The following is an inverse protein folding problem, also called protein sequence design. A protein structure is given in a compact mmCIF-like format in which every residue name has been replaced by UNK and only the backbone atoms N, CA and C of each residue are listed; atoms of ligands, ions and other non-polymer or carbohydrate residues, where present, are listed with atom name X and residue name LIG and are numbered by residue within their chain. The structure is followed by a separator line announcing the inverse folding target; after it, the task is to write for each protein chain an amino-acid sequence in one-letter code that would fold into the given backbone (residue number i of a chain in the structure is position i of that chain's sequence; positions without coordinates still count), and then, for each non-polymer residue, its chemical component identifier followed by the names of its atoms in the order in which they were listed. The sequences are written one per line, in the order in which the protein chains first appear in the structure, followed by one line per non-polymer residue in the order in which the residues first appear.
data_IF_937805772798
#
_entry.id   IF_937805772798
#
_cell.length_a   1.000
_cell.length_b   1.000
_cell.length_c   1.000
_cell.angle_alpha   90.00
_cell.angle_beta   90.00
_cell.angle_gamma   90.00
#
_symmetry.space_group_name_H-M   'P 1'
#
loop_
_entity.id
_entity.type
_entity.pdbx_description
1 polymer ?
#
# COMPACT_ATOMS: atom_id res chain seq x y z
N UNK A 1 -22.93 17.59 15.67
CA UNK A 1 -21.85 16.79 15.46
C UNK A 1 -21.37 16.46 16.38
N UNK A 2 -20.81 15.13 16.57
CA UNK A 2 -20.03 14.49 18.07
C UNK A 2 -18.70 15.33 18.12
N UNK A 3 -18.11 15.06 19.38
CA UNK A 3 -16.94 15.83 19.36
C UNK A 3 -15.62 15.20 18.75
N UNK A 4 -15.54 13.89 18.24
CA UNK A 4 -14.89 12.91 17.69
C UNK A 4 -14.83 13.55 16.47
N UNK A 5 -16.04 13.82 15.31
CA UNK A 5 -16.15 14.04 13.87
C UNK A 5 -15.61 15.45 14.15
N UNK A 6 -15.92 16.57 14.85
CA UNK A 6 -15.60 17.73 14.67
C UNK A 6 -13.59 17.37 14.46
N UNK A 7 -13.11 17.02 15.44
CA UNK A 7 -12.07 16.66 15.51
C UNK A 7 -11.19 15.83 14.77
N UNK A 8 -11.76 15.29 14.25
CA UNK A 8 -11.15 14.22 13.12
C UNK A 8 -11.22 14.68 11.51
N UNK A 9 -12.55 16.08 11.06
CA UNK A 9 -12.55 17.02 10.39
C UNK A 9 -11.02 17.81 10.82
N UNK A 10 -10.75 18.09 11.63
CA UNK A 10 -10.32 19.44 11.48
C UNK A 10 -8.80 18.91 11.71
N UNK A 11 -8.45 17.35 12.32
CA UNK A 11 -7.19 16.57 11.76
C UNK A 11 -6.91 16.92 10.60
N UNK A 12 -7.96 16.16 9.60
CA UNK A 12 -8.10 15.94 8.03
C UNK A 12 -7.75 17.41 7.51
N UNK A 13 -7.95 18.12 7.66
CA UNK A 13 -7.59 20.29 7.24
C UNK A 13 -6.48 20.45 7.19
N UNK A 14 -6.25 20.21 8.91
CA UNK A 14 -4.45 20.40 9.64
C UNK A 14 -3.84 19.56 8.46
N UNK A 15 -3.98 18.50 8.35
CA UNK A 15 -2.59 17.44 7.37
C UNK A 15 -3.09 18.40 6.11
N UNK A 16 -4.37 18.51 5.37
CA UNK A 16 -4.03 18.63 4.04
C UNK A 16 -3.55 20.04 3.81
N UNK A 17 -3.65 20.98 4.67
CA UNK A 17 -2.89 22.37 4.55
C UNK A 17 -1.42 22.51 4.70
N UNK A 18 -0.75 21.51 5.65
CA UNK A 18 0.48 21.69 6.57
C UNK A 18 1.25 21.47 5.20
N UNK A 19 1.51 20.73 4.55
CA UNK A 19 3.03 20.94 3.76
C UNK A 19 2.90 21.99 2.89
N UNK A 20 1.73 22.43 2.25
CA UNK A 20 1.33 23.82 0.91
C UNK A 20 1.91 24.91 2.13
N UNK A 21 1.96 25.39 3.62
CA UNK A 21 2.26 26.15 4.51
C UNK A 21 3.38 26.34 4.29
N UNK A 22 4.20 25.28 4.13
CA UNK A 22 5.86 25.46 4.87
C UNK A 22 6.87 26.13 3.65
N UNK A 23 6.84 26.43 2.91
CA UNK A 23 7.32 27.03 2.17
C UNK A 23 8.13 26.13 0.80
N UNK A 24 7.93 24.89 1.20
CA UNK A 24 8.74 24.19 0.42
C UNK A 24 8.77 24.31 -0.90
N UNK A 25 9.54 24.34 -1.66
CA UNK A 25 9.90 24.73 -3.21
C UNK A 25 9.42 23.55 -3.70
N UNK A 26 8.61 24.14 -4.47
CA UNK A 26 6.96 23.06 -5.36
C UNK A 26 6.07 22.56 -4.76
N UNK A 27 6.22 22.57 -3.65
CA UNK A 27 5.22 21.90 -2.98
C UNK A 27 4.11 22.87 -2.60
N UNK A 28 2.70 22.54 -3.86
CA UNK A 28 1.72 23.57 -3.58
C UNK A 28 0.83 22.56 -3.14
N UNK A 29 -0.84 23.45 -2.84
CA UNK A 29 -2.28 23.05 -2.66
C UNK A 29 -2.25 22.24 -4.35
N UNK A 30 -2.04 22.27 -5.49
CA UNK A 30 -2.30 21.84 -6.91
C UNK A 30 -1.56 20.26 -6.80
N UNK A 31 -0.08 20.06 -6.09
CA UNK A 31 0.48 19.69 -6.16
C UNK A 31 -0.37 18.43 -5.28
N UNK A 32 -0.75 18.69 -3.98
CA UNK A 32 -1.29 17.65 -2.68
C UNK A 32 -2.44 16.70 -3.91
N UNK A 33 -3.79 18.17 -4.46
CA UNK A 33 -4.64 17.53 -4.64
C UNK A 33 -4.41 16.79 -5.68
N UNK A 34 -3.17 16.58 -7.07
CA UNK A 34 -2.61 15.59 -7.75
C UNK A 34 -2.73 14.08 -7.14
N UNK A 35 -1.64 14.27 -5.99
CA UNK A 35 -1.36 12.69 -5.49
C UNK A 35 -3.17 12.16 -4.45
N UNK A 36 -3.63 13.23 -4.81
CA UNK A 36 -5.51 13.01 -4.04
C UNK A 36 -6.42 12.27 -4.84
N UNK A 37 -5.69 11.82 -5.90
CA UNK A 37 -5.77 11.23 -7.35
C UNK A 37 -5.47 10.10 -7.88
N UNK A 38 -5.85 9.05 -7.21
CA UNK A 38 -5.33 7.40 -7.52
C UNK A 38 -5.26 7.66 -9.33
N UNK A 39 -6.92 7.27 -9.70
CA UNK A 39 -7.58 7.17 -11.16
C UNK A 39 -6.17 7.46 -12.10
N UNK A 40 -5.87 8.56 -12.15
CA UNK A 40 -4.64 9.15 -12.95
C UNK A 40 -3.17 8.52 -13.14
N UNK A 41 -3.19 7.77 -12.44
CA UNK A 41 -1.71 7.27 -12.17
C UNK A 41 -1.66 5.92 -12.48
N UNK A 42 -2.50 4.88 -12.06
CA UNK A 42 -2.70 3.24 -12.69
C UNK A 42 -4.09 2.80 -12.73
N UNK A 43 -4.18 2.24 -14.51
CA UNK A 43 -5.33 2.08 -14.70
C UNK A 43 -5.78 0.71 -14.38
N UNK A 44 -6.93 0.27 -14.22
CA UNK A 44 -6.96 -1.46 -13.81
C UNK A 44 -6.51 -1.86 -14.98
N UNK A 45 -5.72 -3.68 -14.54
CA UNK A 45 -5.60 -4.18 -15.60
C UNK A 45 -6.86 -5.35 -16.04
N UNK A 46 -6.71 -5.41 -17.40
CA UNK A 46 -7.84 -5.94 -17.51
C UNK A 46 -8.10 -7.62 -17.97
N UNK A 47 -7.07 -8.31 -17.40
CA UNK A 47 -6.30 -9.77 -17.64
C UNK A 47 -6.31 -10.16 -16.22
N UNK A 48 -6.03 -11.73 -16.11
CA UNK A 48 -5.56 -12.12 -14.91
C UNK A 48 -4.10 -12.26 -14.88
N UNK A 49 -3.09 -12.04 -16.23
CA UNK A 49 -1.75 -11.90 -16.06
C UNK A 49 -1.67 -10.84 -15.43
N UNK A 50 -2.02 -9.34 -16.23
CA UNK A 50 -2.05 -7.96 -14.94
C UNK A 50 -2.89 -7.87 -13.87
N UNK A 51 -3.43 -8.43 -13.13
CA UNK A 51 -3.51 -8.85 -11.86
C UNK A 51 -2.70 -9.58 -11.14
N UNK A 52 -2.17 -10.55 -11.86
CA UNK A 52 -0.79 -11.35 -11.14
C UNK A 52 0.57 -10.85 -11.27
N UNK A 53 0.84 -10.01 -12.01
CA UNK A 53 2.05 -9.29 -12.52
C UNK A 53 1.64 -8.11 -11.33
N UNK A 54 0.83 -7.44 -10.98
CA UNK A 54 0.31 -6.42 -10.20
C UNK A 54 1.01 -7.06 -8.50
N UNK A 55 -0.23 -7.99 -8.16
CA UNK A 55 0.39 -8.75 -7.07
C UNK A 55 1.68 -8.90 -6.89
N UNK A 56 2.86 -9.32 -7.74
CA UNK A 56 4.14 -9.83 -7.53
C UNK A 56 5.05 -8.33 -7.94
N UNK A 57 4.21 -6.98 -8.05
CA UNK A 57 4.84 -5.89 -8.05
C UNK A 57 5.03 -5.66 -6.22
N UNK A 58 3.75 -5.43 -5.81
CA UNK A 58 3.51 -5.03 -4.47
C UNK A 58 4.14 -5.85 -4.09
N UNK A 59 4.17 -7.21 -3.70
CA UNK A 59 5.23 -8.03 -3.06
C UNK A 59 6.64 -7.59 -3.13
N UNK A 60 7.12 -7.36 -4.29
CA UNK A 60 8.25 -7.32 -4.84
C UNK A 60 8.79 -5.43 -4.02
N UNK A 61 7.71 -4.70 -3.77
CA UNK A 61 7.76 -3.23 -3.52
C UNK A 61 7.95 -3.67 -1.74
N UNK A 62 7.67 -4.12 -1.27
CA UNK A 62 7.47 -4.42 0.43
C UNK A 62 8.93 -4.56 1.14
N UNK A 63 9.19 -3.63 2.16
CA UNK A 63 10.33 -3.99 2.59
C UNK A 63 11.72 -4.03 1.58
N UNK A 64 12.63 -4.98 2.25
CA UNK A 64 13.77 -5.18 1.83
C UNK A 64 13.66 -5.83 0.09
N UNK A 65 12.76 -6.11 -0.13
CA UNK A 65 12.33 -6.89 -1.40
C UNK A 65 12.77 -5.74 -2.66
N UNK A 66 12.39 -5.02 -2.14
CA UNK A 66 12.65 -3.91 -3.45
C UNK A 66 14.12 -3.71 -3.95
N UNK A 67 15.25 -3.41 -2.79
CA UNK A 67 16.04 -3.86 -2.79
C UNK A 67 16.63 -5.37 -3.61
N UNK A 68 16.77 -6.25 -2.55
CA UNK A 68 17.04 -7.50 -2.57
C UNK A 68 16.62 -8.18 -3.99
N UNK A 69 14.95 -7.94 -4.49
CA UNK A 69 14.74 -8.88 -5.96
C UNK A 69 14.48 -7.64 -7.02
N UNK A 70 14.34 -6.61 -6.59
CA UNK A 70 13.51 -5.36 -7.31
C UNK A 70 14.81 -4.59 -8.24
N UNK A 71 15.71 -4.57 -7.36
CA UNK A 71 16.96 -4.34 -7.96
C UNK A 71 17.75 -5.55 -8.63
N UNK A 72 17.54 -6.48 -8.09
CA UNK A 72 18.79 -7.59 -8.74
C UNK A 72 18.41 -7.97 -10.18
N UNK A 73 17.27 -7.92 -10.46
CA UNK A 73 16.47 -8.76 -11.30
C UNK A 73 16.40 -7.19 -12.66
N UNK A 74 15.87 -6.06 -12.23
CA UNK A 74 15.66 -4.88 -12.76
C UNK A 74 13.93 -4.59 -12.61
N UNK A 75 13.23 -5.44 -11.94
CA UNK A 75 11.53 -5.21 -11.87
C UNK A 75 11.18 -6.36 -12.04
N UNK A 76 10.02 -6.64 -11.78
CA UNK A 76 9.07 -7.95 -12.22
C UNK A 76 9.15 -8.02 -13.19
N UNK A 77 9.08 -7.08 -14.52
CA UNK A 77 8.85 -7.82 -15.43
C UNK A 77 9.38 -8.39 -16.26
N UNK A 78 10.49 -8.28 -15.70
CA UNK A 78 11.77 -9.11 -16.07
C UNK A 78 11.40 -11.03 -15.89
N UNK A 79 10.26 -11.42 -14.98
CA UNK A 79 10.46 -12.60 -14.59
C UNK A 79 8.91 -12.97 -15.82
N UNK A 80 8.67 -12.33 -16.83
CA UNK A 80 7.62 -12.67 -17.87
C UNK A 80 7.76 -13.80 -18.31
N UNK A 81 9.21 -13.93 -18.97
CA UNK A 81 10.14 -14.70 -19.55
C UNK A 81 9.98 -16.37 -18.97
N UNK A 82 9.34 -16.66 -17.85
CA UNK A 82 10.17 -17.38 -16.56
C UNK A 82 8.51 -17.93 -15.81
N UNK A 83 7.60 -17.17 -15.71
CA UNK A 83 6.49 -16.99 -15.59
C UNK A 83 5.76 -17.42 -16.30
N UNK A 84 5.74 -17.50 -17.65
CA UNK A 84 5.23 -17.18 -18.86
C UNK A 84 3.82 -16.25 -19.42
N UNK A 85 4.77 -14.93 -19.50
CA UNK A 85 4.04 -13.56 -19.62
C UNK A 85 3.12 -13.95 -18.17
N UNK A 86 3.24 -14.18 -17.07
CA UNK A 86 2.49 -14.22 -15.91
C UNK A 86 1.06 -15.27 -16.42
N UNK A 87 1.36 -15.76 -17.03
CA UNK A 87 0.66 -17.18 -16.90
C UNK A 87 0.44 -18.09 -15.62
N UNK A 88 -0.61 -17.88 -14.59
CA UNK A 88 -0.85 -18.80 -13.12
C UNK A 88 -0.90 -19.60 -13.38
N UNK A 89 -1.59 -20.10 -14.52
CA UNK A 89 -1.90 -21.79 -14.75
C UNK A 89 -0.84 -22.37 -14.92
N UNK A 90 0.23 -21.87 -15.87
CA UNK A 90 1.43 -22.21 -16.78
C UNK A 90 2.11 -22.32 -15.35
N UNK A 91 2.75 -21.31 -14.85
CA UNK A 91 3.26 -21.85 -13.37
C UNK A 91 3.14 -22.40 -13.13
N UNK A 92 2.01 -22.66 -12.33
CA UNK A 92 1.43 -23.79 -11.41
C UNK A 92 1.69 -25.36 -12.47
N UNK A 93 1.42 -25.57 -13.43
CA UNK A 93 1.64 -26.95 -14.25
C UNK A 93 3.21 -26.92 -14.34
N UNK A 94 3.72 -25.60 -14.42
CA UNK A 94 5.76 -25.80 -14.72
C UNK A 94 6.33 -26.23 -12.78
N UNK A 95 5.89 -25.27 -12.56
CA UNK A 95 6.85 -25.38 -10.97
C UNK A 95 6.58 -26.65 -9.80
N UNK A 96 5.66 -27.69 -10.25
CA UNK A 96 5.37 -28.63 -9.38
C UNK A 96 6.26 -28.82 -8.55
N UNK A 97 7.89 -28.96 -8.74
CA UNK A 97 8.45 -28.64 -7.82
C UNK A 97 8.86 -27.92 -6.49
N UNK A 98 7.98 -26.59 -6.54
CA UNK A 98 7.76 -25.89 -5.44
C UNK A 98 8.72 -24.62 -5.65
N UNK A 99 9.13 -23.73 -4.79
CA UNK A 99 9.16 -22.52 -5.35
C UNK A 99 11.02 -22.17 -5.70
N UNK A 100 11.49 -23.35 -5.16
CA UNK A 100 12.99 -23.59 -5.47
C UNK A 100 13.39 -23.68 -6.69
N UNK A 101 12.39 -25.06 -7.66
CA UNK A 101 12.63 -24.71 -9.31
C UNK A 101 12.37 -23.57 -9.57
N UNK A 102 11.90 -22.48 -9.39
CA UNK A 102 11.39 -20.97 -9.56
C UNK A 102 12.86 -20.17 -9.16
N UNK A 103 13.55 -20.39 -8.01
CA UNK A 103 14.71 -19.41 -7.60
C UNK A 103 15.80 -19.99 -8.55
N UNK A 104 15.94 -21.71 -8.80
CA UNK A 104 17.06 -22.00 -9.48
C UNK A 104 16.99 -21.54 -11.23
N UNK A 105 15.67 -21.28 -11.67
CA UNK A 105 15.69 -20.73 -12.93
C UNK A 105 15.75 -19.27 -13.21
N UNK A 106 15.55 -18.63 -12.41
CA UNK A 106 15.77 -17.30 -12.00
C UNK A 106 17.36 -16.80 -12.35
N UNK A 107 18.04 -17.66 -11.30
CA UNK A 107 19.60 -17.51 -11.36
C UNK A 107 19.90 -18.10 -12.41
N UNK A 108 19.83 -18.80 -13.21
CA UNK A 108 20.11 -19.38 -14.55
C UNK A 108 19.81 -18.31 -15.60
N UNK A 109 18.38 -17.91 -15.73
CA UNK A 109 17.91 -17.20 -16.90
C UNK A 109 18.14 -15.65 -16.90
N UNK A 110 18.45 -15.12 -15.38
CA UNK A 110 17.95 -13.99 -15.33
C UNK A 110 19.61 -13.46 -14.21
N UNK A 111 20.02 -14.08 -14.11
CA UNK A 111 21.63 -13.73 -13.35
C UNK A 111 21.23 -12.58 -12.47
N UNK A 112 20.94 -12.69 -11.20
CA UNK A 112 20.45 -11.90 -10.59
C UNK A 112 21.84 -11.29 -9.78
N UNK A 113 21.48 -10.07 -9.47
CA UNK A 113 22.84 -9.25 -9.10
C UNK A 113 22.81 -9.32 -7.59
N UNK A 114 23.84 -9.21 -6.67
CA UNK A 114 24.19 -9.78 -5.44
C UNK A 114 23.98 -10.99 -5.04
N UNK A 115 23.89 -11.31 -3.75
CA UNK A 115 24.07 -12.76 -2.75
C UNK A 115 22.42 -12.83 -2.82
N UNK A 116 22.31 -14.48 -3.67
CA UNK A 116 21.30 -15.02 -3.62
C UNK A 116 21.70 -16.14 -2.34
N UNK A 117 20.55 -15.72 -1.33
CA UNK A 117 20.59 -16.43 -0.10
C UNK A 117 19.56 -17.41 -0.24
N UNK A 118 19.98 -18.89 -0.26
CA UNK A 118 18.97 -20.24 -0.16
C UNK A 118 17.84 -20.44 0.57
N UNK A 119 18.50 -20.48 1.96
CA UNK A 119 17.56 -20.51 3.32
C UNK A 119 16.30 -20.50 3.02
N UNK A 120 15.32 -21.19 3.67
CA UNK A 120 13.72 -21.10 3.51
C UNK A 120 13.31 -19.61 4.25
N UNK A 121 13.92 -19.13 5.29
CA UNK A 121 13.89 -17.74 5.92
C UNK A 121 14.32 -16.44 4.95
N UNK A 122 14.84 -16.74 4.46
CA UNK A 122 15.71 -15.73 2.76
C UNK A 122 14.68 -15.67 2.57
N UNK A 123 15.03 -14.07 1.71
CA UNK A 123 13.89 -12.94 0.29
C UNK A 123 13.86 -14.20 -0.57
N UNK A 124 14.55 -14.20 -1.19
CA UNK A 124 14.57 -14.88 -2.28
C UNK A 124 13.46 -16.21 -2.39
N UNK A 125 13.68 -17.32 -1.47
CA UNK A 125 12.83 -18.51 -1.52
C UNK A 125 11.70 -17.93 -0.87
N UNK A 126 11.12 -17.22 0.08
CA UNK A 126 10.01 -16.33 0.42
C UNK A 126 9.28 -15.96 -0.78
N UNK A 127 9.88 -15.10 -1.84
CA UNK A 127 8.92 -14.71 -2.81
C UNK A 127 8.97 -15.54 -4.09
N UNK A 128 9.58 -16.07 -3.97
CA UNK A 128 9.39 -17.83 -4.86
C UNK A 128 7.96 -18.00 -4.32
N UNK A 129 7.47 -18.68 -2.70
CA UNK A 129 6.31 -18.98 -2.24
C UNK A 129 5.53 -18.10 -2.91
N UNK A 130 5.99 -16.38 -2.52
CA UNK A 130 5.10 -15.46 -3.25
C UNK A 130 4.32 -16.02 -4.44
N UNK A 131 5.19 -16.29 -5.27
CA UNK A 131 4.81 -16.44 -6.89
C UNK A 131 3.85 -17.85 -7.17
N UNK A 132 4.09 -18.60 -6.05
CA UNK A 132 3.34 -19.80 -6.37
C UNK A 132 2.13 -19.82 -5.33
N UNK A 133 1.94 -19.11 -4.35
CA UNK A 133 0.64 -18.93 -4.04
C UNK A 133 -0.21 -17.87 -4.46
N UNK A 134 0.78 -16.73 -4.91
CA UNK A 134 -0.62 -15.82 -5.86
C UNK A 134 -1.16 -16.07 -7.11
N UNK A 135 -0.30 -17.10 -7.86
CA UNK A 135 -0.47 -17.85 -8.74
C UNK A 135 -1.86 -18.91 -8.50
N UNK A 136 -1.91 -19.90 -7.47
CA UNK A 136 -2.28 -20.60 -7.04
C UNK A 136 -3.95 -19.88 -6.51
N UNK A 137 -3.75 -18.33 -5.90
CA UNK A 137 -4.84 -17.16 -5.69
C UNK A 137 -5.86 -17.38 -7.06
N UNK A 138 -4.46 -16.63 -8.09
CA UNK A 138 -5.69 -15.77 -9.26
C UNK A 138 -6.17 -16.94 -9.87
N UNK A 139 -5.65 -18.58 -10.20
CA UNK A 139 -6.59 -19.59 -11.23
C UNK A 139 -8.19 -19.67 -10.12
N UNK A 140 -8.11 -19.19 -8.82
CA UNK A 140 -9.33 -19.35 -8.49
C UNK A 140 -10.58 -18.64 -8.98
N UNK A 141 -10.26 -17.54 -9.78
CA UNK A 141 -10.74 -16.88 -11.12
C UNK A 141 -11.31 -17.04 -12.57
N UNK A 142 -12.06 -16.79 -12.70
CA UNK A 142 -12.43 -17.42 -14.20
C UNK A 142 -11.88 -16.02 -15.24
N UNK A 143 -11.88 -14.66 -14.99
CA UNK A 143 -11.27 -14.16 -15.70
C UNK A 143 -10.97 -12.62 -14.21
N UNK A 144 -10.21 -11.94 -15.29
CA UNK A 144 -10.38 -10.33 -14.49
C UNK A 144 -11.83 -9.83 -14.06
N UNK A 145 -12.87 -9.80 -14.84
CA UNK A 145 -13.97 -9.34 -14.29
C UNK A 145 -14.53 -10.06 -13.24
N UNK A 146 -14.36 -11.46 -12.85
CA UNK A 146 -14.52 -12.10 -11.82
C UNK A 146 -13.82 -11.63 -10.57
N UNK A 147 -12.82 -11.60 -10.88
CA UNK A 147 -11.68 -11.19 -9.84
C UNK A 147 -12.17 -9.89 -8.86
N UNK A 148 -12.56 -8.88 -9.85
CA UNK A 148 -12.79 -7.42 -10.24
C UNK A 148 -14.71 -7.42 -9.18
N UNK A 149 -15.15 -8.08 -9.86
CA UNK A 149 -16.87 -8.12 -9.11
C UNK A 149 -16.67 -8.46 -7.71
N UNK A 150 -15.68 -9.82 -7.24
CA UNK A 150 -15.32 -10.24 -6.17
C UNK A 150 -14.73 -9.51 -5.32
N UNK A 151 -13.74 -8.15 -5.66
CA UNK A 151 -13.31 -7.51 -4.65
C UNK A 151 -14.62 -6.72 -4.30
N UNK A 152 -15.63 -6.03 -5.43
CA UNK A 152 -16.50 -5.04 -5.21
C UNK A 152 -17.27 -5.49 -4.70
N UNK A 153 -17.93 -6.84 -4.24
CA UNK A 153 -18.48 -6.91 -3.25
C UNK A 153 -17.92 -6.61 -1.71
N UNK A 154 -16.76 -6.85 -1.44
CA UNK A 154 -15.99 -6.40 -0.16
C UNK A 154 -16.36 -4.91 -0.18
N UNK A 155 -15.84 -3.99 -1.29
CA UNK A 155 -15.76 -2.58 -1.41
C UNK A 155 -17.00 -2.16 -1.09
N UNK A 156 -18.06 -2.52 -1.65
CA UNK A 156 -19.81 -1.65 -1.29
C UNK A 156 -20.36 -1.95 0.27
N UNK A 157 -19.34 -2.76 1.17
CA UNK A 157 -20.03 -2.75 2.03
C UNK A 157 -18.86 -2.27 3.38
N UNK A 158 -19.17 -1.25 4.37
CA UNK A 158 -17.86 -0.94 5.16
C UNK A 158 -17.89 -2.13 6.26
N UNK A 159 -18.83 -2.63 6.47
CA UNK A 159 -18.95 -3.89 7.76
C UNK A 159 -17.54 -5.28 6.89
N UNK A 160 -17.76 -5.42 5.62
CA UNK A 160 -17.29 -6.45 4.70
C UNK A 160 -15.82 -6.21 4.52
N UNK A 161 -15.54 -5.40 4.36
CA UNK A 161 -14.31 -4.47 3.68
C UNK A 161 -13.09 -4.80 4.43
N UNK A 162 -12.26 -4.80 5.46
CA UNK A 162 -11.61 -5.03 5.99
C UNK A 162 -11.20 -6.80 6.25
N UNK A 163 -12.71 -7.89 5.56
CA UNK A 163 -12.32 -9.26 5.35
C UNK A 163 -11.43 -9.16 4.24
N UNK A 164 -11.65 -8.60 2.83
CA UNK A 164 -10.42 -8.75 2.10
C UNK A 164 -9.37 -8.78 2.36
N UNK A 165 -8.66 -8.18 2.65
CA UNK A 165 -6.77 -7.65 2.87
C UNK A 165 -6.42 -9.09 4.17
N UNK A 166 -7.92 -9.14 4.58
CA UNK A 166 -7.30 -10.31 6.10
C UNK A 166 -7.74 -11.59 4.91
N UNK A 167 -8.17 -11.79 4.71
CA UNK A 167 -8.19 -13.09 3.24
C UNK A 167 -7.15 -13.18 2.54
N UNK A 168 -6.89 -12.40 1.80
CA UNK A 168 -5.35 -12.58 0.78
C UNK A 168 -4.05 -12.26 2.28
N UNK A 169 -4.03 -12.03 3.08
CA UNK A 169 -3.40 -12.03 4.22
C UNK A 169 -3.02 -13.65 4.55
N UNK A 170 -3.85 -14.60 4.31
CA UNK A 170 -3.54 -15.73 4.05
C UNK A 170 -3.72 -16.35 3.18
N UNK A 171 -4.06 -16.23 2.28
CA UNK A 171 -3.99 -16.94 0.28
C UNK A 171 -2.80 -16.89 0.24
N UNK A 172 -2.12 -15.42 0.52
CA UNK A 172 -0.59 -15.54 -0.31
C UNK A 172 0.02 -14.92 1.15
N UNK A 173 1.16 -15.86 0.82
CA UNK A 173 2.50 -16.14 1.36
C UNK A 173 3.24 -14.35 1.05
N UNK A 174 3.77 -14.13 2.30
CA UNK A 174 4.57 -13.00 2.06
C UNK A 174 3.45 -12.16 2.30
N UNK A 175 2.08 -11.71 2.08
CA UNK A 175 0.81 -11.07 1.83
C UNK A 175 0.62 -10.62 3.50
N UNK A 176 1.07 -9.53 4.36
CA UNK A 176 0.19 -8.84 5.83
C UNK A 176 -0.80 -7.57 5.16
N UNK A 177 -1.79 -7.70 6.57
CA UNK A 177 -2.86 -7.11 6.40
C UNK A 177 -2.57 -5.50 5.29
N UNK A 178 -1.87 -4.95 5.59
CA UNK A 178 -1.18 -3.28 5.13
C UNK A 178 -0.70 -3.65 3.39
N UNK A 179 0.32 -4.67 3.24
CA UNK A 179 0.47 -4.53 1.95
C UNK A 179 -1.07 -5.27 1.50
N UNK A 180 -2.03 -6.01 1.59
CA UNK A 180 -3.05 -6.71 0.74
C UNK A 180 -3.69 -5.30 0.27
N UNK A 181 -3.93 -4.02 1.50
CA UNK A 181 -4.56 -2.61 1.21
C UNK A 181 -3.88 -1.94 0.35
N UNK A 182 -2.59 -2.17 0.51
CA UNK A 182 -1.41 -1.41 -0.84
C UNK A 182 -1.58 -2.18 -2.09
N UNK A 183 -1.86 -3.22 -2.18
CA UNK A 183 -2.41 -3.85 -3.46
C UNK A 183 -3.67 -3.40 -4.35
N UNK A 184 -5.10 -3.57 -2.82
CA UNK A 184 -5.69 -3.27 -3.68
C UNK A 184 -5.89 -1.58 -3.96
N UNK A 185 -5.06 -0.69 -3.34
CA UNK A 185 -5.24 0.74 -3.84
C UNK A 185 -4.44 0.87 -4.80
N UNK A 186 -3.61 0.13 -5.17
CA UNK A 186 -2.90 -0.19 -6.58
C UNK A 186 -3.73 -0.46 -7.68
N UNK A 187 -4.47 -1.37 -7.42
CA UNK A 187 -5.64 -1.49 -8.42
C UNK A 187 -6.74 -0.50 -8.42
N UNK A 188 -6.60 0.55 -7.85
CA UNK A 188 -7.28 1.87 -8.17
C UNK A 188 -8.81 1.70 -7.10
N UNK A 189 -8.98 1.00 -6.22
CA UNK A 189 -9.88 1.03 -5.20
C UNK A 189 -9.84 2.16 -3.63
N UNK A 190 -10.41 3.07 -3.75
CA UNK A 190 -9.80 4.05 -3.01
C UNK A 190 -10.63 4.20 -1.27
N UNK A 191 -11.20 2.81 -1.04
CA UNK A 191 -11.48 2.56 0.48
C UNK A 191 -10.67 1.75 0.87
N UNK A 192 -9.60 1.15 0.45
CA UNK A 192 -8.69 0.15 1.20
C UNK A 192 -7.50 1.09 1.49
N UNK A 193 -7.48 1.91 2.59
CA UNK A 193 -6.47 2.93 3.05
C UNK A 193 -5.51 1.90 3.80
N UNK A 194 -4.20 1.94 3.51
CA UNK A 194 -2.86 0.98 4.13
C UNK A 194 -2.40 1.47 5.51
N UNK A 195 -2.54 1.11 6.19
CA UNK A 195 -2.83 1.26 7.93
C UNK A 195 -0.83 0.75 7.48
N UNK A 196 -0.34 1.94 7.48
CA UNK A 196 1.14 2.38 7.33
C UNK A 196 2.04 2.90 8.69
N UNK A 197 3.24 2.73 8.79
CA UNK A 197 3.65 3.13 9.60
C UNK A 197 4.07 4.38 10.04
N UNK A 198 3.55 5.39 9.13
CA UNK A 198 3.57 6.90 9.69
C UNK A 198 2.51 7.17 9.86
N UNK A 199 1.26 6.84 9.12
CA UNK A 199 -0.29 6.96 9.72
C UNK A 199 0.03 6.32 11.14
N UNK A 200 0.45 5.25 11.89
CA UNK A 200 0.16 4.45 13.55
C UNK A 200 0.82 5.53 13.82
N UNK A 201 2.16 6.31 13.76
CA UNK A 201 2.60 7.07 14.34
C UNK A 201 2.32 8.45 14.57
N UNK A 202 1.50 9.25 13.29
CA UNK A 202 0.82 10.57 13.40
C UNK A 202 -0.42 9.93 14.70
N UNK A 203 -1.30 9.23 14.11
CA UNK A 203 -2.46 8.78 14.73
C UNK A 203 -2.35 8.48 16.24
N UNK A 204 -1.17 7.69 17.05
CA UNK A 204 -0.71 7.09 18.21
C UNK A 204 -0.10 8.41 19.04
N UNK A 205 0.53 9.32 18.23
CA UNK A 205 0.98 10.42 18.92
C UNK A 205 0.01 11.19 19.14
N UNK A 206 -1.02 11.87 18.07
CA UNK A 206 -2.32 12.27 18.60
C UNK A 206 -3.59 12.28 19.23
N UNK A 207 -3.03 10.63 19.60
CA UNK A 207 -3.86 10.10 20.45
C UNK A 207 -5.48 9.97 20.21
N UNK A 208 -5.18 9.43 18.53
CA UNK A 208 -6.45 8.62 17.79
C UNK A 208 -6.85 7.22 17.63
N UNK A 209 -5.32 6.51 18.31
CA UNK A 209 -5.32 5.25 18.31
C UNK A 209 -4.61 4.65 19.57
N UNK A 210 -4.76 3.69 20.06
CA UNK A 210 -3.60 3.55 21.00
C UNK A 210 -2.31 2.21 20.25
N UNK A 211 -0.83 2.30 21.05
CA UNK A 211 0.58 2.13 20.53
C UNK A 211 0.05 -0.07 19.88
N UNK A 212 -0.75 -0.32 20.61
CA UNK A 212 -0.54 -1.68 20.66
C UNK A 212 -2.03 -2.07 19.53
N UNK A 213 -2.24 -1.00 18.68
CA UNK A 213 -3.74 -1.13 17.52
C UNK A 213 -2.68 -2.11 16.99
N UNK A 214 -3.48 -3.16 16.32
CA UNK A 214 -3.69 -4.28 15.09
C UNK A 214 -3.46 -3.20 13.52
N UNK A 215 -3.15 -3.76 12.35
CA UNK A 215 -3.14 -3.11 11.03
C UNK A 215 -4.97 -2.77 10.93
N UNK A 216 -5.57 -4.02 11.45
CA UNK A 216 -7.06 -3.49 11.22
C UNK A 216 -7.72 -2.78 11.73
N UNK A 217 -7.33 -2.38 13.26
CA UNK A 217 -7.85 -1.37 14.16
C UNK A 217 -7.22 0.15 14.10
N UNK A 218 -6.12 -0.03 12.71
CA UNK A 218 -5.40 1.40 12.85
C UNK A 218 -6.23 1.51 11.04
N UNK A 219 -6.50 0.42 10.40
CA UNK A 219 -7.61 0.51 9.72
C UNK A 219 -8.81 1.08 9.34
N UNK A 220 -9.48 0.75 10.27
CA UNK A 220 -10.77 1.36 11.23
C UNK A 220 -10.52 2.63 11.61
N UNK A 221 -9.62 3.09 12.12
CA UNK A 221 -9.25 4.09 12.57
C UNK A 221 -9.06 5.39 11.48
N UNK A 222 -8.31 4.87 10.31
CA UNK A 222 -8.21 5.95 9.07
C UNK A 222 -9.64 6.06 8.42
N UNK A 223 -10.33 4.82 8.15
CA UNK A 223 -11.59 4.98 7.56
C UNK A 223 -12.49 5.80 8.09
N UNK A 224 -12.22 5.82 9.68
CA UNK A 224 -13.85 6.82 10.36
C UNK A 224 -13.18 8.52 10.00
N UNK A 225 -11.38 8.65 10.52
CA UNK A 225 -10.95 9.79 10.26
C UNK A 225 -11.61 10.34 8.36
N UNK A 226 -11.34 9.73 7.33
CA UNK A 226 -11.57 9.92 6.40
C UNK A 226 -13.37 10.20 5.83
N UNK A 227 -14.28 9.42 7.00
CA UNK A 227 -15.67 9.99 6.70
C UNK A 227 -16.02 10.87 7.67
N UNK A 228 -15.53 10.77 8.72
CA UNK A 228 -15.86 12.53 9.27
C UNK A 228 -15.41 13.70 8.61
N UNK A 229 -14.55 13.35 7.68
CA UNK A 229 -14.00 14.58 6.98
C UNK A 229 -14.47 14.69 5.83
N UNK A 230 -15.37 13.79 5.47
CA UNK A 230 -15.91 13.91 4.29
C UNK A 230 -15.48 13.23 2.93
N UNK A 231 -14.30 12.85 2.86
CA UNK A 231 -13.44 12.45 2.09
C UNK A 231 -13.11 10.76 2.07
N UNK A 232 -12.56 10.25 0.94
CA UNK A 232 -12.19 8.58 0.57
C UNK A 232 -11.13 8.29 1.59
N UNK A 233 -11.23 7.05 2.37
CA UNK A 233 -9.97 6.70 2.77
C UNK A 233 -8.75 6.95 2.04
N UNK A 234 -8.42 6.80 1.07
CA UNK A 234 -7.19 7.43 0.01
C UNK A 234 -6.34 8.32 0.46
N UNK A 235 -7.90 9.24 0.29
CA UNK A 235 -7.51 10.57 0.86
C UNK A 235 -6.28 10.83 1.80
N UNK A 236 -7.11 10.34 2.93
CA UNK A 236 -6.91 10.24 4.64
C UNK A 236 -5.29 9.76 4.56
N UNK A 237 -5.30 8.32 3.91
CA UNK A 237 -4.16 7.87 3.68
C UNK A 237 -2.96 8.73 3.11
N UNK A 238 -3.52 9.03 1.96
CA UNK A 238 -2.02 9.83 1.48
C UNK A 238 -1.57 10.95 1.57
N UNK A 239 -2.61 11.67 2.52
CA UNK A 239 -2.27 13.26 2.88
C UNK A 239 -1.34 12.79 3.96
N UNK A 240 -1.44 12.36 5.23
CA UNK A 240 -0.94 11.59 5.88
C UNK A 240 0.71 10.86 5.25
N UNK A 241 0.77 9.95 4.17
CA UNK A 241 1.58 9.53 4.08
C UNK A 241 2.38 10.60 3.28
N UNK A 242 1.86 11.33 2.80
CA UNK A 242 2.86 12.94 2.01
C UNK A 242 3.68 13.16 3.34
N UNK A 243 2.87 13.86 4.31
CA UNK A 243 3.77 14.23 5.63
C UNK A 243 4.56 13.21 6.07
N UNK A 244 4.50 11.73 6.27
CA UNK A 244 5.27 11.18 7.18
C UNK A 244 6.44 10.79 5.74
N UNK A 245 6.24 10.53 4.95
CA UNK A 245 7.15 10.00 3.90
C UNK A 245 8.15 10.86 3.53
N UNK A 246 7.31 12.18 3.21
CA UNK A 246 8.11 13.39 2.34
C UNK A 246 8.63 12.94 0.98
N UNK A 247 7.58 12.24 0.12
CA UNK A 247 8.11 11.45 -1.01
C UNK A 247 7.09 11.70 -2.37
N UNK A 248 7.35 12.99 -2.75
CA UNK A 248 6.47 12.90 -4.17
C UNK A 248 7.30 11.99 -5.06
N UNK A 249 6.72 10.89 -5.15
CA UNK A 249 7.55 10.17 -6.69
C UNK A 249 6.80 10.18 -7.81
N UNK A 250 5.82 11.03 -8.35
CA UNK A 250 5.45 10.75 -9.37
C UNK A 250 6.39 12.50 -9.85
N UNK A 251 6.90 13.42 -8.85
CA UNK A 251 7.56 14.94 -9.05
C UNK A 251 8.60 14.71 -8.81
N UNK A 252 9.88 14.53 -9.47
CA UNK A 252 11.59 14.13 -9.21
C UNK A 252 11.68 15.39 -8.81
N UNK A 253 11.45 16.71 -9.93
CA UNK A 253 11.76 17.77 -9.59
C UNK A 253 11.78 18.85 -8.06
N UNK A 254 10.56 18.07 -7.39
CA UNK A 254 10.72 18.69 -5.74
C UNK A 254 11.61 17.81 -4.78
N UNK A 255 11.97 18.57 -4.47
CA UNK A 255 13.31 18.49 -3.28
C UNK A 255 14.61 18.02 -4.16
N UNK A 256 14.63 16.56 -3.45
CA UNK A 256 15.78 16.27 -3.93
C UNK A 256 15.39 14.60 -4.69
N UNK A 257 15.42 14.73 -6.24
CA UNK A 257 14.28 13.50 -6.41
C UNK A 257 12.87 13.17 -5.77
N UNK A 258 12.18 14.35 -5.86
CA UNK A 258 10.60 14.22 -5.63
C UNK A 258 10.66 13.91 -3.64
N UNK A 259 11.88 14.22 -3.00
CA UNK A 259 12.02 13.70 -1.63
C UNK A 259 12.29 14.87 -0.98
N UNK A 260 11.36 15.69 0.22
CA UNK A 260 11.55 16.83 1.16
C UNK A 260 11.74 16.33 2.47
N UNK A 261 11.81 15.34 3.10
CA UNK A 261 12.08 14.55 4.11
C UNK A 261 10.86 14.34 4.81
N UNK A 262 11.04 13.77 6.29
CA UNK A 262 10.07 13.80 6.88
C UNK A 262 9.28 14.78 7.19
N UNK A 263 8.15 15.27 7.35
CA UNK A 263 7.56 16.07 8.37
C UNK A 263 6.47 15.39 9.38
N UNK A 264 6.65 14.48 10.04
CA UNK A 264 6.36 13.39 10.98
C UNK A 264 5.72 13.97 12.39
N UNK A 265 7.22 14.49 12.88
CA UNK A 265 7.76 15.10 14.38
C UNK A 265 7.17 16.51 14.32
N UNK A 266 7.37 17.42 13.28
CA UNK A 266 6.38 18.66 13.17
C UNK A 266 5.53 18.51 12.99
N UNK A 267 4.41 17.49 11.89
CA UNK A 267 2.83 17.57 12.05
C UNK A 267 2.72 17.46 13.21
N UNK A 268 3.12 16.74 13.90
CA UNK A 268 2.80 16.45 15.28
C UNK A 268 2.36 17.25 16.05
N UNK A 269 3.79 17.89 16.46
CA UNK A 269 3.46 18.94 17.05
C UNK A 269 2.80 20.46 16.53
N UNK A 270 2.61 20.36 15.58
CA UNK A 270 1.72 21.79 15.13
C UNK A 270 0.77 21.22 15.25
N UNK A 271 -0.13 19.98 14.79
CA UNK A 271 -1.61 19.93 15.08
C UNK A 271 -2.13 19.45 16.46
N UNK A 272 -1.41 18.95 17.67
CA UNK A 272 -1.64 18.67 18.60
C UNK A 272 -2.05 19.46 19.47
N UNK A 273 -1.57 20.69 19.99
CA UNK A 273 -2.39 21.92 20.48
C UNK A 273 -3.92 22.17 20.51
N UNK A 274 -3.66 22.54 18.89
CA UNK A 274 -5.15 22.81 17.97
C UNK A 274 -5.67 21.76 17.91
N UNK A 275 -5.67 20.62 18.37
CA UNK A 275 -6.72 19.68 18.69
C UNK A 275 -7.19 19.42 20.01
N UNK A 276 -5.92 19.53 20.69
CA UNK A 276 -6.61 19.86 22.30
C UNK A 276 -7.54 21.09 22.67
N UNK A 277 -7.02 22.16 21.95
CA UNK A 277 -7.55 23.36 22.36
C UNK A 277 -9.29 23.18 22.09
N UNK A 278 -9.92 22.15 21.04
CA UNK A 278 -11.17 21.95 20.76
C UNK A 278 -11.74 21.15 21.40
N UNK A 279 -10.59 20.36 22.61
CA UNK A 279 -11.62 19.42 23.26
C UNK A 279 -12.00 20.04 24.38
N UNK A 280 -11.30 21.53 24.80
CA UNK A 280 -11.27 22.28 26.10
C UNK A 280 -12.75 23.01 26.01
N UNK A 281 -12.81 23.22 24.98
CA UNK A 281 -13.79 24.49 24.59
C UNK A 281 -15.00 23.29 24.16
N UNK A 282 -15.67 22.35 24.10
CA UNK A 282 -16.89 21.26 24.11
C UNK A 282 -17.23 20.32 25.24
N UNK A 283 -16.37 20.89 26.65
CA UNK A 283 -16.56 20.90 28.01
C UNK A 283 -17.37 21.44 28.96
#
# INVERSE_FOLDING_TARGET
MTDSVLRDKKLYELAKEYLPSRDIAGVTSTLIEKYLNPLSLNPKPHSKQGIYQRLLESAQNANMKAGVIGRAIGGVDKLSSILADFSAKVVLEKYTGGGQAILDEIVEKLKPRGEIRQTARSIWPQYCQTILSAANFIEQFSSASDFFEWVDFFDKDNRARAGLPMLLSQEIDGFGFALSCDFLKEMGYINFPKPDVHLRDIFTALGLCSEKQTDYQLFKVIVRVAWNAGVSPYNADKVFWLIGSGYFYDDPNVGKKGRIGSYKKEFIKYAKPLLEDMQSLTR
#
